data_IF_665408768270
#
_entry.id   IF_665408768270
#
_cell.length_a   1.000
_cell.length_b   1.000
_cell.length_c   1.000
_cell.angle_alpha   90.00
_cell.angle_beta   90.00
_cell.angle_gamma   90.00
#
_symmetry.space_group_name_H-M   'P 1'
#
loop_
_entity.id
_entity.type
_entity.pdbx_description
1 polymer ?
#
# COMPACT_ATOMS: atom_id res chain seq x y z
N UNK A 1 -13.60 -19.67 24.23
CA UNK A 1 -12.46 -19.03 23.15
C UNK A 1 -14.06 -18.29 22.07
N UNK A 2 -13.82 -17.02 21.60
CA UNK A 2 -14.68 -16.36 21.02
C UNK A 2 -14.14 -15.31 19.70
N UNK A 3 -14.87 -14.96 18.61
CA UNK A 3 -14.23 -14.02 17.92
C UNK A 3 -13.82 -12.46 18.56
N UNK A 4 -14.41 -12.34 19.54
CA UNK A 4 -14.46 -10.97 20.07
C UNK A 4 -12.74 -11.03 21.23
N UNK A 5 -12.85 -12.03 21.88
CA UNK A 5 -11.39 -12.63 21.85
C UNK A 5 -10.19 -12.58 21.12
N UNK A 6 -10.30 -13.29 19.59
CA UNK A 6 -9.39 -13.71 18.94
C UNK A 6 -9.38 -12.19 18.32
N UNK A 7 -10.13 -10.89 17.80
CA UNK A 7 -9.94 -9.32 17.40
C UNK A 7 -9.41 -9.11 18.27
N UNK A 8 -9.53 -8.84 19.68
CA UNK A 8 -8.51 -7.93 20.61
C UNK A 8 -7.40 -8.76 21.00
N UNK A 9 -6.69 -10.11 20.30
CA UNK A 9 -5.27 -10.41 20.16
C UNK A 9 -4.95 -9.45 18.63
N UNK A 10 -5.09 -9.89 18.28
CA UNK A 10 -5.06 -9.15 16.62
C UNK A 10 -4.72 -7.77 16.55
N UNK A 11 -5.65 -6.95 17.83
CA UNK A 11 -5.56 -5.56 17.07
C UNK A 11 -4.58 -5.27 18.55
N UNK A 12 -4.50 -6.23 19.30
CA UNK A 12 -3.10 -5.48 20.46
C UNK A 12 -2.01 -5.74 19.94
N UNK A 13 -1.47 -6.56 19.05
CA UNK A 13 -0.22 -6.77 17.92
C UNK A 13 -0.43 -5.83 16.99
N UNK A 14 -1.60 -4.93 16.48
CA UNK A 14 -1.13 -3.98 15.77
C UNK A 14 -1.42 -2.81 16.43
N UNK A 15 -1.68 -2.53 17.57
CA UNK A 15 -1.63 -1.12 18.19
C UNK A 15 -0.49 -1.08 19.06
N UNK A 16 0.96 -1.89 18.29
CA UNK A 16 1.53 -1.98 19.83
C UNK A 16 1.78 -2.37 21.33
N UNK A 17 0.85 -3.16 21.11
CA UNK A 17 0.12 -3.63 22.54
C UNK A 17 -0.66 -2.64 23.63
N UNK A 18 -0.99 -1.58 22.69
CA UNK A 18 -1.27 -0.33 23.81
C UNK A 18 -3.06 -0.73 23.70
N UNK A 19 -3.33 -1.06 24.92
CA UNK A 19 -4.92 -1.45 25.54
C UNK A 19 -5.88 -0.79 25.41
N UNK A 20 -5.51 0.78 25.40
CA UNK A 20 -6.68 1.91 25.44
C UNK A 20 -6.58 2.15 23.69
N UNK A 21 -5.55 2.07 23.14
CA UNK A 21 -6.24 2.17 21.82
C UNK A 21 -6.70 1.37 20.91
N UNK A 22 -6.76 -0.05 21.54
CA UNK A 22 -7.65 -1.53 21.43
C UNK A 22 -9.05 -1.55 22.12
N UNK A 23 -9.04 -1.06 22.67
CA UNK A 23 -10.50 -0.31 23.34
C UNK A 23 -11.00 0.55 22.71
N UNK A 24 -10.34 1.63 22.28
CA UNK A 24 -11.07 2.85 21.50
C UNK A 24 -11.32 2.12 20.14
N UNK A 25 -10.62 1.32 19.10
CA UNK A 25 -10.76 0.53 18.19
C UNK A 25 -11.52 -0.35 17.94
N UNK A 26 -12.22 -1.16 19.25
CA UNK A 26 -13.11 -2.21 19.41
C UNK A 26 -14.37 -1.56 19.90
N UNK A 27 -14.64 -0.47 20.09
CA UNK A 27 -15.53 0.66 20.90
C UNK A 27 -16.20 -0.38 22.22
N UNK A 28 -15.35 -0.83 22.95
CA UNK A 28 -15.01 -1.13 24.48
C UNK A 28 -14.42 -0.85 25.13
N UNK A 29 -14.44 -0.75 26.70
CA UNK A 29 -13.45 -0.43 27.84
C UNK A 29 -12.14 -1.08 28.04
N UNK A 30 -11.02 -0.61 27.96
CA UNK A 30 -9.87 -1.25 28.39
C UNK A 30 -9.68 -1.99 29.35
N UNK A 31 -10.48 -1.86 30.51
CA UNK A 31 -10.83 -3.23 31.56
C UNK A 31 -11.39 -4.20 31.02
N UNK A 32 -12.43 -3.83 29.60
CA UNK A 32 -12.88 -5.36 29.21
C UNK A 32 -11.92 -5.61 28.20
N UNK A 33 -11.15 -5.28 27.59
CA UNK A 33 -10.22 -5.53 26.61
C UNK A 33 -9.20 -6.20 27.71
N UNK A 34 -8.96 -6.22 28.36
CA UNK A 34 -7.43 -6.53 29.55
C UNK A 34 -8.39 -8.04 30.17
N UNK A 35 -9.78 -8.11 30.67
CA UNK A 35 -10.24 -9.23 30.84
C UNK A 35 -10.76 -10.36 29.96
N UNK A 36 -10.86 -9.64 28.94
CA UNK A 36 -10.80 -10.82 27.55
C UNK A 36 -10.00 -11.59 27.60
N UNK A 37 -8.37 -11.04 27.54
CA UNK A 37 -7.50 -11.76 27.35
C UNK A 37 -6.68 -12.36 28.40
N UNK A 38 -7.06 -11.92 30.06
CA UNK A 38 -6.98 -12.80 30.55
C UNK A 38 -7.83 -14.66 30.40
N UNK A 39 -9.41 -14.07 30.13
CA UNK A 39 -10.05 -15.37 30.20
C UNK A 39 -10.22 -16.48 28.79
N UNK A 40 -9.09 -15.32 28.36
CA UNK A 40 -8.44 -16.20 27.25
C UNK A 40 -7.12 -17.23 27.30
N UNK A 41 -6.27 -16.40 27.69
CA UNK A 41 -5.20 -17.38 28.96
C UNK A 41 -5.59 -18.47 30.05
N UNK A 42 -6.64 -17.89 30.47
CA UNK A 42 -6.94 -18.98 31.75
C UNK A 42 -7.21 -20.11 31.22
N UNK A 43 -8.76 -19.98 29.72
CA UNK A 43 -9.00 -21.26 28.86
C UNK A 43 -7.73 -21.68 28.21
N UNK A 44 -7.02 -20.95 27.73
CA UNK A 44 -6.05 -22.14 26.93
C UNK A 44 -4.73 -22.49 27.57
N UNK A 45 -4.65 -21.94 29.05
CA UNK A 45 -3.31 -22.47 30.03
C UNK A 45 -2.21 -21.86 29.39
N UNK A 46 -2.35 -20.96 28.63
CA UNK A 46 -0.92 -19.88 28.42
C UNK A 46 -0.97 -18.95 28.53
N UNK A 47 0.32 -18.22 28.57
CA UNK A 47 0.58 -17.11 28.31
C UNK A 47 0.22 -16.67 27.24
N UNK A 48 -0.23 -15.30 26.31
CA UNK A 48 -0.27 -14.66 25.19
C UNK A 48 0.53 -13.34 25.47
N UNK A 49 0.38 -12.73 26.11
CA UNK A 49 1.68 -11.39 26.17
C UNK A 49 2.56 -11.40 27.44
N UNK A 50 3.31 -11.02 27.05
CA UNK A 50 4.74 -10.53 27.67
C UNK A 50 4.45 -9.34 28.80
N UNK A 51 4.14 -9.03 30.19
CA UNK A 51 3.54 -8.27 31.23
C UNK A 51 4.63 -7.53 32.19
N UNK A 52 4.53 -6.46 32.39
CA UNK A 52 5.19 -5.81 33.31
C UNK A 52 4.63 -5.26 33.76
N UNK A 53 4.06 -5.35 34.88
CA UNK A 53 2.67 -4.89 35.90
C UNK A 53 1.49 -4.81 34.85
N UNK A 54 0.63 -3.59 34.91
CA UNK A 54 -0.05 -3.26 34.19
C UNK A 54 -0.51 -3.59 32.48
N UNK A 55 1.18 -3.68 32.21
CA UNK A 55 1.23 -2.76 30.73
C UNK A 55 1.80 -4.05 29.78
N UNK A 56 1.27 -4.08 28.41
CA UNK A 56 1.61 -5.13 27.50
C UNK A 56 3.28 -4.39 26.83
N UNK A 57 4.36 -5.26 26.66
CA UNK A 57 5.05 -5.38 26.44
C UNK A 57 5.64 -6.02 25.12
N UNK A 58 4.73 -6.70 24.30
CA UNK A 58 5.04 -8.10 23.77
C UNK A 58 4.34 -9.16 23.37
N UNK A 59 4.29 -10.17 22.43
CA UNK A 59 4.14 -11.28 22.84
C UNK A 59 4.90 -12.48 23.15
N UNK A 60 4.61 -13.55 23.72
CA UNK A 60 5.11 -14.89 24.03
C UNK A 60 5.18 -15.36 22.42
N UNK A 61 6.09 -16.47 22.66
CA UNK A 61 6.33 -17.28 21.30
C UNK A 61 4.84 -18.06 21.30
N UNK A 62 4.15 -18.80 22.20
CA UNK A 62 2.70 -19.47 21.70
C UNK A 62 1.59 -18.14 21.77
N UNK A 63 1.74 -16.82 21.86
CA UNK A 63 1.25 -15.66 21.68
C UNK A 63 1.49 -15.36 19.96
N UNK A 64 2.76 -14.97 19.43
CA UNK A 64 2.77 -15.22 18.10
C UNK A 64 2.30 -16.33 17.25
N UNK A 65 2.10 -17.76 17.45
CA UNK A 65 1.60 -18.84 17.12
C UNK A 65 0.49 -18.66 16.99
N UNK A 66 -0.39 -18.16 18.04
CA UNK A 66 -1.96 -18.20 18.61
C UNK A 66 -2.58 -16.97 17.50
N UNK A 67 -1.67 -15.57 17.30
CA UNK A 67 -2.00 -14.46 16.10
C UNK A 67 -1.84 -15.20 15.27
N UNK A 68 -1.26 -15.72 14.34
CA UNK A 68 -0.82 -16.69 12.93
C UNK A 68 -2.56 -17.01 12.68
N UNK A 69 -2.87 -18.21 13.57
CA UNK A 69 -4.21 -18.94 13.67
C UNK A 69 -5.34 -18.38 13.65
N UNK A 70 -5.50 -16.80 15.04
CA UNK A 70 -6.61 -16.05 15.17
C UNK A 70 -6.99 -15.52 13.82
N UNK A 71 -5.72 -14.82 13.37
CA UNK A 71 -5.91 -14.15 11.81
C UNK A 71 -6.51 -14.93 10.96
N UNK A 72 -6.29 -16.01 10.59
CA UNK A 72 -6.75 -17.14 9.55
C UNK A 72 -8.16 -17.34 10.03
N UNK A 73 -8.78 -17.64 11.08
CA UNK A 73 -10.27 -17.60 11.91
C UNK A 73 -11.01 -16.60 11.70
N UNK A 74 -10.08 -15.79 11.79
CA UNK A 74 -11.15 -14.03 11.38
C UNK A 74 -11.08 -13.77 10.51
N UNK A 75 -10.02 -14.13 8.79
CA UNK A 75 -9.83 -14.02 7.65
C UNK A 75 -10.88 -15.13 7.27
N UNK A 76 -11.07 -16.21 7.87
CA UNK A 76 -12.74 -17.43 7.29
C UNK A 76 -13.75 -16.87 8.02
N UNK A 77 -13.63 -16.61 8.57
CA UNK A 77 -15.08 -15.71 9.89
C UNK A 77 -15.66 -14.63 8.06
N UNK A 78 -14.43 -13.76 8.01
CA UNK A 78 -15.11 -12.58 7.01
C UNK A 78 -15.27 -12.79 5.48
N UNK A 79 -14.96 -14.27 5.03
CA UNK A 79 -15.18 -15.11 3.98
C UNK A 79 -16.73 -15.59 4.13
N UNK A 80 -17.36 -16.03 5.10
CA UNK A 80 -18.36 -16.76 4.75
C UNK A 80 -19.51 -15.62 4.76
N UNK A 81 -18.86 -14.15 4.94
CA UNK A 81 -20.21 -12.83 5.18
C UNK A 81 -19.57 -12.75 3.08
N UNK A 82 -18.48 -12.29 2.76
CA UNK A 82 -18.51 -12.35 1.36
C UNK A 82 -18.83 -13.66 0.44
N UNK A 83 -18.81 -14.65 0.91
CA UNK A 83 -19.50 -15.96 0.26
C UNK A 83 -21.16 -15.74 -0.17
N UNK A 84 -21.82 -15.39 0.94
CA UNK A 84 -22.92 -14.95 1.24
C UNK A 84 -23.45 -13.88 0.40
N UNK A 85 -22.68 -13.18 -0.14
CA UNK A 85 -22.72 -11.49 -1.16
C UNK A 85 -22.53 -12.31 -2.31
N UNK A 86 -22.22 -12.92 -2.86
CA UNK A 86 -21.35 -13.46 -4.02
C UNK A 86 -22.89 -14.32 -4.78
N UNK A 87 -23.48 -14.92 -3.84
CA UNK A 87 -24.76 -15.70 -3.88
C UNK A 87 -25.80 -14.47 -3.96
N UNK A 88 -25.57 -13.49 -3.67
CA UNK A 88 -26.98 -12.55 -3.65
C UNK A 88 -26.71 -11.39 -4.97
N UNK A 89 -25.50 -10.58 -5.34
CA UNK A 89 -25.32 -9.39 -6.37
C UNK A 89 -24.37 -9.86 -6.31
N UNK A 90 -24.22 -10.17 -7.67
CA UNK A 90 -22.80 -10.20 -8.37
C UNK A 90 -22.18 -8.98 -8.97
N UNK A 91 -23.41 -7.88 -9.26
CA UNK A 91 -23.52 -6.53 -10.09
C UNK A 91 -23.17 -5.37 -9.52
N UNK A 92 -23.52 -5.50 -8.33
CA UNK A 92 -24.04 -4.40 -7.45
C UNK A 92 -23.28 -4.39 -6.65
N UNK A 93 -23.23 -3.25 -5.79
CA UNK A 93 -21.91 -3.50 -4.34
C UNK A 93 -20.97 -2.25 -4.37
N UNK A 94 -19.79 -2.13 -3.35
CA UNK A 94 -18.83 -1.26 -3.59
C UNK A 94 -17.46 -1.80 -3.84
N UNK A 95 -16.75 -1.42 -4.82
CA UNK A 95 -15.17 -1.79 -5.03
C UNK A 95 -14.35 -0.50 -4.25
N UNK A 96 -13.57 -0.85 -3.21
CA UNK A 96 -12.93 0.11 -2.62
C UNK A 96 -11.43 0.05 -2.72
N UNK A 97 -11.06 0.88 -3.40
CA UNK A 97 -9.36 0.57 -4.13
C UNK A 97 -8.78 1.65 -3.53
N UNK A 98 -7.83 1.01 -2.95
CA UNK A 98 -6.48 1.91 -1.63
C UNK A 98 -5.75 2.32 -2.73
N UNK A 99 -4.95 3.86 -2.83
CA UNK A 99 -3.89 3.66 -4.21
C UNK A 99 -3.31 5.03 -3.48
N UNK A 100 -2.04 5.17 -4.11
CA UNK A 100 -1.16 6.45 -4.18
C UNK A 100 -2.03 7.91 -4.61
N UNK A 101 -1.97 8.93 -4.75
CA UNK A 101 -1.96 10.16 -5.62
C UNK A 101 -1.42 10.18 -6.92
N UNK A 102 -0.58 9.97 -6.99
CA UNK A 102 -0.09 9.56 -8.80
C UNK A 102 -0.90 8.39 -9.51
N UNK A 103 -1.15 7.11 -8.58
CA UNK A 103 -1.99 6.01 -9.48
C UNK A 103 -3.54 6.89 -9.74
N UNK A 104 -4.26 7.33 -8.89
CA UNK A 104 -5.62 7.77 -8.82
C UNK A 104 -5.83 8.65 -9.69
N UNK A 105 -4.63 9.82 -10.38
CA UNK A 105 -5.00 10.73 -11.18
C UNK A 105 -4.73 10.30 -12.39
N UNK A 106 -3.14 9.69 -12.72
CA UNK A 106 -2.64 9.50 -13.57
C UNK A 106 -2.50 7.91 -14.77
N UNK A 107 -3.17 6.89 -14.05
CA UNK A 107 -2.92 5.32 -14.15
C UNK A 107 -4.39 4.95 -14.20
N UNK A 108 -4.78 5.39 -12.92
CA UNK A 108 -6.36 4.67 -13.19
C UNK A 108 -7.74 5.09 -13.71
N UNK A 109 -7.65 6.50 -14.43
CA UNK A 109 -9.17 6.78 -15.02
C UNK A 109 -9.25 6.27 -16.08
N UNK A 110 -8.62 5.82 -17.12
CA UNK A 110 -9.19 5.14 -18.14
C UNK A 110 -9.82 3.46 -17.63
N UNK A 111 -9.03 2.86 -16.85
CA UNK A 111 -9.40 1.45 -16.16
C UNK A 111 -10.74 1.70 -15.31
N UNK A 112 -10.74 3.02 -14.51
CA UNK A 112 -12.49 3.37 -14.06
C UNK A 112 -13.54 3.55 -14.65
N UNK A 113 -12.68 4.22 -15.42
CA UNK A 113 -14.18 4.44 -16.63
C UNK A 113 -14.63 3.11 -17.63
N UNK A 114 -13.60 2.39 -18.32
CA UNK A 114 -13.98 0.79 -18.65
C UNK A 114 -14.83 0.39 -17.56
N UNK A 115 -14.54 -0.39 -16.21
CA UNK A 115 -14.80 -0.72 -15.25
C UNK A 115 -16.39 -0.25 -15.46
N UNK A 116 -16.63 0.92 -15.14
CA UNK A 116 -18.02 1.63 -15.02
C UNK A 116 -19.18 1.40 -16.50
N UNK A 117 -18.44 1.24 -17.56
CA UNK A 117 -19.33 0.79 -18.67
C UNK A 117 -19.72 -0.64 -18.07
N UNK A 118 -18.91 -1.61 -17.62
CA UNK A 118 -19.44 -2.95 -17.63
C UNK A 118 -20.08 -3.26 -16.33
N UNK A 119 -19.64 -2.12 -15.12
CA UNK A 119 -20.51 -2.22 -13.61
C UNK A 119 -21.30 -1.02 -13.22
N UNK A 120 -22.07 -1.03 -13.94
CA UNK A 120 -22.74 0.85 -13.66
C UNK A 120 -23.74 0.62 -12.26
N UNK A 121 -23.39 -0.55 -11.66
CA UNK A 121 -24.36 -0.50 -10.01
C UNK A 121 -22.90 -0.77 -9.35
N UNK A 122 -22.22 -1.13 -9.37
CA UNK A 122 -20.68 -0.99 -8.41
C UNK A 122 -20.41 0.50 -8.00
N UNK A 123 -20.72 0.74 -6.93
CA UNK A 123 -20.26 2.12 -6.69
C UNK A 123 -18.41 1.97 -6.49
N UNK A 124 -17.86 3.35 -6.42
CA UNK A 124 -16.38 2.94 -6.13
C UNK A 124 -15.70 4.08 -5.01
N UNK A 125 -14.89 3.54 -4.46
CA UNK A 125 -14.25 4.21 -3.56
C UNK A 125 -12.88 4.34 -3.48
N UNK A 126 -11.84 5.35 -3.98
CA UNK A 126 -10.67 5.48 -3.59
C UNK A 126 -10.26 6.37 -2.46
N UNK A 127 -9.65 5.12 -1.61
CA UNK A 127 -8.85 5.95 -0.30
C UNK A 127 -7.64 6.41 -0.84
N UNK A 128 -7.03 7.10 -0.57
CA UNK A 128 -5.88 7.65 -1.32
C UNK A 128 -4.88 7.54 0.19
N UNK A 129 -3.88 7.26 0.13
CA UNK A 129 -2.86 6.97 0.52
C UNK A 129 -1.75 6.53 0.55
N UNK A 130 -0.62 6.44 1.71
CA UNK A 130 0.92 5.75 1.63
C UNK A 130 0.70 4.96 1.28
N UNK A 131 1.97 4.30 0.76
CA UNK A 131 2.24 2.59 0.65
C UNK A 131 1.66 2.05 2.06
N UNK A 132 2.19 2.36 2.74
CA UNK A 132 1.93 1.66 3.75
C UNK A 132 0.59 1.84 4.63
N UNK A 133 0.05 2.36 4.30
CA UNK A 133 -1.54 2.69 5.01
C UNK A 133 -2.69 2.23 3.86
N UNK A 134 -2.04 2.01 2.65
CA UNK A 134 -2.51 1.01 1.62
C UNK A 134 -2.42 -0.58 2.48
N UNK A 135 -1.41 -0.92 2.43
CA UNK A 135 -1.25 -2.25 3.49
C UNK A 135 -1.85 -2.61 4.37
N UNK A 136 -1.78 -1.88 4.69
CA UNK A 136 -3.03 -1.82 6.34
C UNK A 136 -4.17 -2.13 5.96
N UNK A 137 -4.84 -0.91 4.85
CA UNK A 137 -6.33 -1.64 4.49
C UNK A 137 -6.66 -2.45 4.04
N UNK A 138 -5.46 -3.18 3.31
CA UNK A 138 -5.55 -4.13 2.72
C UNK A 138 -5.67 -5.54 3.48
N UNK A 139 -4.85 -5.34 4.70
CA UNK A 139 -4.58 -6.68 5.55
C UNK A 139 -5.76 -6.23 6.52
N UNK A 140 -6.70 -5.27 6.87
CA UNK A 140 -7.76 -4.89 7.46
C UNK A 140 -8.98 -5.60 6.62
N UNK A 141 -8.67 -5.84 5.87
CA UNK A 141 -10.03 -6.13 4.62
C UNK A 141 -10.63 -4.97 4.26
N UNK A 142 -10.41 -3.53 4.70
CA UNK A 142 -10.94 -1.97 4.34
C UNK A 142 -10.71 -1.57 2.54
N UNK A 143 -9.64 -1.92 2.41
CA UNK A 143 -9.76 -2.38 0.59
C UNK A 143 -9.84 -3.31 -0.09
N UNK A 144 -10.83 -3.82 -0.89
CA UNK A 144 -10.66 -4.38 -1.79
C UNK A 144 -9.25 -4.90 -2.90
N UNK A 145 -8.80 -3.75 -3.48
CA UNK A 145 -7.21 -3.58 -3.95
C UNK A 145 -6.51 -2.80 -3.47
N UNK A 146 -5.53 -3.01 -3.48
CA UNK A 146 -4.04 -1.81 -3.62
C UNK A 146 -3.38 -1.73 -4.94
N UNK A 147 -3.20 -0.29 -4.73
CA UNK A 147 -2.11 -0.11 -5.62
C UNK A 147 -1.21 0.65 -5.24
N UNK A 148 0.13 0.28 -4.72
CA UNK A 148 1.44 0.96 -4.96
C UNK A 148 2.25 0.75 -5.62
N UNK A 149 3.28 1.63 -5.36
CA UNK A 149 4.84 1.40 -6.04
C UNK A 149 5.88 0.52 -5.52
N UNK A 150 5.66 0.34 -3.76
CA UNK A 150 6.21 -0.34 -2.82
C UNK A 150 5.68 -1.05 -2.01
N UNK A 151 6.62 -1.79 -0.99
CA UNK A 151 5.82 -2.72 -0.07
C UNK A 151 5.15 -3.60 -0.42
N UNK A 152 3.79 -3.31 -0.62
CA UNK A 152 3.07 -4.81 -1.14
C UNK A 152 3.20 -5.91 -1.45
N UNK A 153 4.35 -5.88 -1.99
CA UNK A 153 4.89 -6.81 -2.72
C UNK A 153 5.89 -7.87 -1.54
N UNK A 154 6.41 -7.43 -0.62
CA UNK A 154 6.95 -7.71 0.56
C UNK A 154 6.01 -8.36 1.86
N UNK A 155 5.06 -7.90 1.99
CA UNK A 155 4.27 -8.23 3.06
C UNK A 155 3.53 -10.22 2.59
N UNK A 156 3.81 -10.45 3.72
CA UNK A 156 3.76 -12.01 3.69
C UNK A 156 2.00 -11.91 3.49
N UNK A 157 1.34 -11.46 4.28
CA UNK A 157 -0.60 -11.37 4.27
C UNK A 157 -0.84 -10.77 3.09
N UNK A 158 -0.26 -10.22 1.94
CA UNK A 158 -0.49 -9.78 0.60
C UNK A 158 0.07 -10.76 -0.27
N UNK A 159 -0.60 -10.50 -1.15
CA UNK A 159 -0.44 -11.59 -2.53
C UNK A 159 -0.46 -10.13 -4.10
N UNK A 160 0.61 -9.86 -4.04
CA UNK A 160 0.89 -8.49 -5.29
C UNK A 160 1.59 -8.78 -6.27
N UNK A 161 0.34 -8.30 -7.71
CA UNK A 161 1.17 -8.76 -9.10
C UNK A 161 1.63 -7.13 -9.63
N UNK A 162 3.02 -7.21 -10.76
CA UNK A 162 3.02 -6.31 -10.87
C UNK A 162 2.25 -5.78 -12.25
N UNK A 163 2.07 -4.51 -12.07
CA UNK A 163 0.98 -3.49 -13.03
C UNK A 163 2.02 -3.28 -14.41
N UNK A 164 2.76 -2.38 -13.94
CA UNK A 164 3.39 -1.62 -14.92
C UNK A 164 4.70 -1.05 -14.43
N UNK A 165 5.83 -0.44 -15.03
CA UNK A 165 6.91 -0.01 -14.85
C UNK A 165 7.01 1.60 -15.29
N UNK A 166 8.02 2.19 -14.40
CA UNK A 166 7.70 3.19 -14.58
C UNK A 166 9.36 4.25 -14.09
N UNK A 167 9.43 5.41 -14.69
CA UNK A 167 10.80 6.15 -14.66
C UNK A 167 10.85 7.15 -13.66
N UNK A 168 11.67 8.28 -13.01
CA UNK A 168 11.47 9.26 -12.84
C UNK A 168 11.81 10.07 -14.07
N UNK A 169 11.74 11.36 -14.07
CA UNK A 169 11.79 12.31 -15.01
C UNK A 169 12.61 13.62 -14.23
N UNK A 170 13.03 14.54 -14.79
CA UNK A 170 13.17 15.85 -14.42
C UNK A 170 12.76 16.49 -14.67
N UNK A 171 11.77 17.74 -13.83
CA UNK A 171 11.20 18.62 -14.44
C UNK A 171 11.75 20.27 -14.25
N UNK A 172 12.13 21.20 -15.27
CA UNK A 172 12.72 22.51 -14.71
C UNK A 172 11.89 23.26 -15.68
N UNK A 173 11.98 24.84 -15.09
CA UNK A 173 11.57 25.68 -16.22
C UNK A 173 11.82 25.98 -17.27
N UNK A 174 11.35 26.66 -17.99
CA UNK A 174 11.62 27.05 -19.70
C UNK A 174 12.75 27.03 -19.95
N UNK A 175 13.33 27.71 -19.38
CA UNK A 175 14.73 28.74 -19.54
C UNK A 175 16.50 28.20 -18.50
N UNK A 176 15.39 27.10 -17.79
CA UNK A 176 16.28 26.42 -17.42
C UNK A 176 18.06 26.13 -17.42
N UNK A 177 19.27 26.32 -17.01
CA UNK A 177 20.21 25.93 -17.59
C UNK A 177 20.23 24.07 -18.14
N UNK A 178 20.07 23.49 -17.69
CA UNK A 178 19.95 21.82 -17.65
C UNK A 178 19.04 21.51 -19.14
N UNK A 179 18.31 22.50 -19.31
CA UNK A 179 17.79 22.20 -20.65
C UNK A 179 18.74 22.34 -21.78
N UNK A 180 20.16 22.59 -22.03
CA UNK A 180 21.02 22.42 -22.84
C UNK A 180 21.84 21.58 -22.25
N UNK A 181 22.04 20.65 -21.26
CA UNK A 181 22.91 19.67 -20.90
C UNK A 181 22.55 18.49 -21.65
N UNK A 182 23.13 17.73 -22.62
CA UNK A 182 22.65 16.43 -22.89
C UNK A 182 24.01 15.90 -23.22
N UNK A 183 24.34 13.91 -22.48
CA UNK A 183 23.45 13.75 -21.19
C UNK A 183 23.45 14.46 -19.97
N UNK A 184 22.38 14.36 -19.55
CA UNK A 184 22.00 15.28 -18.17
C UNK A 184 23.22 14.17 -17.42
N UNK A 185 23.81 14.25 -15.75
CA UNK A 185 23.95 13.29 -15.22
C UNK A 185 23.77 13.69 -13.64
N UNK A 186 24.24 12.88 -12.61
CA UNK A 186 23.44 12.76 -11.57
C UNK A 186 24.63 14.23 -10.88
N UNK A 187 25.55 14.30 -11.33
CA UNK A 187 26.75 15.90 -10.83
C UNK A 187 26.05 16.99 -11.21
N UNK A 188 25.66 16.79 -12.55
CA UNK A 188 24.99 18.25 -13.17
C UNK A 188 23.76 18.86 -12.56
N UNK A 189 22.81 17.45 -12.23
CA UNK A 189 21.51 17.54 -11.12
C UNK A 189 21.81 18.38 -9.29
N UNK A 190 23.34 17.52 -8.80
CA UNK A 190 23.43 17.76 -8.00
C UNK A 190 23.68 19.35 -7.31
N UNK A 191 23.94 19.96 -8.61
CA UNK A 191 24.28 21.73 -8.56
C UNK A 191 22.65 22.76 -8.16
N UNK A 192 21.86 21.87 -8.14
CA UNK A 192 20.48 22.83 -8.06
C UNK A 192 19.93 22.43 -6.94
N UNK A 193 18.65 23.31 -6.08
CA UNK A 193 18.20 22.48 -5.39
C UNK A 193 16.91 21.39 -5.88
N UNK A 194 16.72 20.75 -5.10
CA UNK A 194 15.75 19.12 -5.43
C UNK A 194 14.76 19.71 -5.03
N UNK A 195 13.81 19.52 -5.79
CA UNK A 195 11.82 19.19 -5.02
C UNK A 195 11.93 18.51 -5.67
N UNK A 196 11.24 17.25 -4.73
CA UNK A 196 11.14 15.69 -5.10
C UNK A 196 9.66 15.09 -3.56
N UNK A 197 9.47 13.48 -3.93
CA UNK A 197 8.89 12.90 -2.71
C UNK A 197 9.30 13.16 -1.15
N UNK A 198 8.10 12.61 -0.82
CA UNK A 198 9.04 12.43 0.52
C UNK A 198 9.14 10.96 0.88
N UNK A 199 10.28 10.76 1.87
CA UNK A 199 10.60 9.62 2.33
C UNK A 199 9.72 8.66 1.97
N UNK A 200 9.44 7.20 1.84
CA UNK A 200 8.96 6.29 1.60
C UNK A 200 7.68 5.94 0.77
N UNK A 201 7.56 7.36 0.01
CA UNK A 201 6.72 7.57 -1.12
C UNK A 201 7.54 7.58 -2.25
N UNK A 202 6.51 7.21 -3.46
CA UNK A 202 6.63 7.20 -4.90
C UNK A 202 8.10 6.77 -5.27
N UNK A 203 8.92 5.84 -4.97
CA UNK A 203 10.18 5.90 -5.22
C UNK A 203 11.08 6.58 -4.75
N UNK A 204 11.01 7.58 -3.80
CA UNK A 204 11.73 8.68 -3.30
C UNK A 204 13.20 7.62 -3.18
N UNK A 205 12.96 6.58 -2.43
CA UNK A 205 14.38 5.73 -2.51
C UNK A 205 15.17 5.09 -3.55
N UNK A 206 14.61 5.35 -4.48
CA UNK A 206 15.62 5.49 -6.27
C UNK A 206 16.68 6.57 -6.27
N UNK A 207 15.51 7.48 -5.92
CA UNK A 207 16.79 8.54 -6.14
C UNK A 207 17.82 8.84 -5.03
N UNK A 208 17.44 8.66 -4.07
CA UNK A 208 17.82 8.11 -2.73
C UNK A 208 19.28 7.27 -2.83
N UNK A 209 19.18 6.55 -3.47
CA UNK A 209 20.22 5.42 -3.72
C UNK A 209 20.92 6.10 -4.72
N UNK A 210 20.35 6.63 -5.86
CA UNK A 210 21.27 6.74 -6.98
C UNK A 210 22.39 8.05 -6.80
N UNK A 211 21.83 8.79 -5.75
CA UNK A 211 22.56 9.88 -5.32
C UNK A 211 23.58 9.42 -4.34
N UNK A 212 23.30 8.51 -3.57
CA UNK A 212 24.42 7.95 -2.57
C UNK A 212 25.20 6.80 -3.42
N UNK A 213 24.79 6.33 -4.44
CA UNK A 213 26.13 5.09 -5.46
C UNK A 213 27.34 6.49 -5.90
N UNK A 214 26.99 7.09 -6.08
CA UNK A 214 27.42 8.42 -6.62
C UNK A 214 28.52 9.38 -5.26
N UNK A 215 28.36 9.19 -4.47
CA UNK A 215 28.78 9.84 -3.15
C UNK A 215 28.08 11.46 -2.92
N UNK A 216 27.57 11.31 -4.08
CA UNK A 216 26.78 12.61 -4.85
C UNK A 216 25.62 13.02 -3.27
N UNK A 217 25.86 14.43 -2.72
CA UNK A 217 24.64 14.69 -1.96
C UNK A 217 23.25 15.19 -2.57
N UNK A 218 22.01 15.22 -2.55
CA UNK A 218 20.99 16.04 -3.18
C UNK A 218 20.82 17.33 -2.13
N UNK A 219 20.57 18.08 -2.74
CA UNK A 219 20.01 19.65 -1.85
C UNK A 219 18.41 19.39 -2.25
N UNK A 220 17.99 18.61 -1.30
CA UNK A 220 16.57 18.85 -1.12
C UNK A 220 15.97 19.82 -0.38
N UNK A 221 15.33 20.56 -0.81
CA UNK A 221 15.06 22.26 -0.38
C UNK A 221 13.47 22.11 0.09
N UNK A 222 12.51 20.79 -0.86
CA UNK A 222 10.93 21.07 -0.67
C UNK A 222 10.91 18.94 -0.68
N UNK A 223 10.16 18.79 -0.05
CA UNK A 223 9.53 17.73 -0.25
C UNK A 223 7.98 17.39 -0.14
N UNK A 224 7.17 16.98 -0.91
CA UNK A 224 5.88 16.87 -1.22
C UNK A 224 5.06 15.17 -1.22
N UNK A 225 3.74 15.14 -1.02
CA UNK A 225 3.27 13.79 -1.17
C UNK A 225 3.08 13.23 -2.69
N UNK A 226 2.70 14.08 -3.81
CA UNK A 226 2.49 14.20 -4.88
C UNK A 226 3.22 15.37 -5.87
N UNK A 227 3.20 14.86 -6.98
CA UNK A 227 3.78 15.32 -8.20
C UNK A 227 3.20 16.69 -8.14
N UNK A 228 1.60 17.28 -7.96
CA UNK A 228 1.20 18.02 -9.02
C UNK A 228 1.94 19.46 -7.58
N UNK A 229 1.72 19.24 -6.29
CA UNK A 229 2.46 19.71 -5.51
C UNK A 229 3.95 20.57 -6.54
N UNK A 230 4.69 19.28 -6.51
CA UNK A 230 6.09 19.54 -6.53
C UNK A 230 6.27 20.23 -7.90
N UNK A 231 5.52 20.14 -9.19
CA UNK A 231 5.34 21.00 -10.17
C UNK A 231 4.70 22.25 -10.18
N UNK A 232 4.23 22.66 -9.44
CA UNK A 232 3.92 24.07 -8.67
C UNK A 232 5.21 24.45 -8.46
N UNK A 233 5.56 23.84 -7.32
CA UNK A 233 6.47 24.46 -6.75
C UNK A 233 8.18 25.08 -7.38
N UNK A 234 8.15 24.56 -8.61
CA UNK A 234 8.95 24.01 -9.64
C UNK A 234 8.70 25.24 -10.26
N UNK A 235 7.63 25.32 -11.09
CA UNK A 235 6.72 26.47 -11.92
C UNK A 235 6.85 27.91 -11.20
N UNK A 236 7.21 27.88 -9.96
CA UNK A 236 7.17 28.88 -9.04
C UNK A 236 9.25 29.30 -8.79
N UNK A 237 9.72 28.67 -9.36
CA UNK A 237 11.43 28.83 -9.30
C UNK A 237 11.96 28.21 -8.24
N UNK A 238 11.68 27.56 -7.30
CA UNK A 238 12.39 27.51 -5.87
C UNK A 238 13.28 25.97 -6.11
N UNK A 239 13.55 25.80 -7.39
CA UNK A 239 14.47 24.34 -7.46
C UNK A 239 13.91 23.45 -8.61
N UNK A 240 14.83 22.36 -9.24
CA UNK A 240 14.54 21.59 -10.19
C UNK A 240 13.75 20.16 -9.33
N UNK A 241 12.50 19.72 -10.27
CA UNK A 241 11.69 18.46 -9.78
C UNK A 241 11.81 17.22 -10.43
N UNK A 242 12.19 16.20 -9.59
CA UNK A 242 12.12 15.06 -9.77
C UNK A 242 10.64 14.13 -9.13
N UNK A 243 10.17 13.67 -10.53
CA UNK A 243 8.79 13.22 -10.57
C UNK A 243 9.19 11.98 -11.03
N UNK A 244 7.22 11.19 -11.04
CA UNK A 244 7.17 9.70 -12.09
C UNK A 244 6.87 10.31 -13.14
N UNK A 245 7.56 9.76 -14.11
CA UNK A 245 7.20 10.14 -15.64
C UNK A 245 6.16 10.22 -16.23
N UNK A 246 5.19 9.65 -15.73
CA UNK A 246 3.24 9.64 -15.97
C UNK A 246 2.41 10.30 -15.21
N UNK A 247 3.47 11.20 -14.43
CA UNK A 247 2.98 12.26 -13.46
C UNK A 247 2.58 13.72 -14.88
N UNK A 248 2.86 13.21 -16.40
CA UNK A 248 2.58 13.94 -17.08
C UNK A 248 1.04 14.21 -17.38
N UNK A 249 0.00 14.98 -18.09
CA UNK A 249 -1.05 15.44 -18.49
C UNK A 249 -0.31 16.60 -19.34
N UNK A 250 -0.82 16.48 -20.85
CA UNK A 250 -0.51 17.30 -22.22
C UNK A 250 -1.00 18.55 -21.95
N UNK A 251 -1.89 18.77 -20.49
CA UNK A 251 -1.99 20.58 -20.72
C UNK A 251 -2.04 21.15 -19.49
N UNK A 252 -0.62 20.72 -18.40
CA UNK A 252 -0.46 21.07 -17.56
C UNK A 252 1.00 21.86 -17.00
N UNK A 253 1.74 21.34 -18.40
CA UNK A 253 3.59 22.01 -18.24
C UNK A 253 3.53 22.58 -19.01
N UNK A 254 2.54 24.06 -19.72
CA UNK A 254 3.02 24.98 -20.41
C UNK A 254 4.38 26.11 -20.26
N UNK A 255 4.49 25.87 -18.84
CA UNK A 255 6.20 26.32 -18.32
C UNK A 255 6.67 25.92 -17.76
N UNK A 256 6.96 24.33 -18.08
CA UNK A 256 7.91 23.29 -17.46
C UNK A 256 8.20 22.66 -18.41
N UNK A 257 9.45 22.15 -18.45
CA UNK A 257 10.42 21.37 -19.29
C UNK A 257 10.36 19.78 -18.81
N UNK A 258 9.97 18.81 -19.94
CA UNK A 258 10.56 17.61 -18.86
C UNK A 258 11.42 17.07 -19.50
N UNK A 259 12.97 16.42 -19.13
CA UNK A 259 13.98 16.20 -19.15
C UNK A 259 13.66 14.70 -19.02
N UNK A 260 14.70 13.57 -19.88
CA UNK A 260 14.52 12.55 -19.74
C UNK A 260 15.70 11.86 -19.15
N UNK A 261 15.82 11.27 -17.35
CA UNK A 261 16.41 11.08 -16.70
C UNK A 261 16.17 9.22 -16.66
N UNK A 262 15.63 8.45 -17.31
CA UNK A 262 15.28 6.99 -17.08
C UNK A 262 16.72 6.08 -17.13
N UNK A 263 17.97 6.89 -17.67
CA UNK A 263 18.94 6.00 -17.62
C UNK A 263 19.78 6.46 -16.42
N UNK A 264 19.72 7.63 -15.66
CA UNK A 264 20.05 7.71 -14.23
C UNK A 264 19.72 6.69 -12.89
N UNK A 265 18.13 6.48 -12.67
CA UNK A 265 17.57 6.04 -11.90
C UNK A 265 16.90 4.82 -12.39
N UNK A 266 16.80 3.52 -11.26
CA UNK A 266 16.24 2.50 -11.42
C UNK A 266 14.87 2.85 -11.72
N UNK A 267 14.47 1.86 -12.81
CA UNK A 267 12.74 1.73 -12.69
C UNK A 267 11.95 1.36 -11.59
N UNK A 268 11.36 1.66 -11.15
CA UNK A 268 9.76 1.34 -9.81
C UNK A 268 9.19 0.71 -11.08
N UNK A 269 8.19 -0.40 -10.46
CA UNK A 269 7.79 -1.14 -10.42
C UNK A 269 5.82 -0.60 -9.18
N UNK A 270 4.91 -0.39 -10.17
CA UNK A 270 3.49 -0.27 -9.22
C UNK A 270 2.84 -1.81 -9.72
N UNK A 271 2.38 -2.01 -8.39
CA UNK A 271 2.10 -3.53 -8.21
C UNK A 271 0.55 -3.22 -7.39
N UNK A 272 -0.06 -4.11 -7.72
CA UNK A 272 -1.90 -4.46 -7.79
C UNK A 272 -1.64 -5.47 -6.58
N UNK A 273 -1.94 -5.21 -5.47
CA UNK A 273 -2.33 -6.20 -4.15
C UNK A 273 -3.81 -6.39 -3.54
N UNK A 274 -3.89 -7.85 -3.31
CA UNK A 274 -5.06 -8.62 -2.72
C UNK A 274 -4.82 -8.70 -1.31
N UNK A 275 -5.50 -9.12 -0.46
CA UNK A 275 -5.45 -9.73 1.08
C UNK A 275 -5.26 -11.36 0.51
N UNK A 276 -4.29 -11.85 0.80
CA UNK A 276 -4.55 -13.17 0.70
C UNK A 276 -5.38 -14.01 1.41
N UNK A 277 -5.96 -14.89 0.65
CA UNK A 277 -7.15 -16.11 1.61
C UNK A 277 -8.11 -15.47 1.21
N UNK A 278 -8.52 -14.26 0.75
CA UNK A 278 -9.80 -13.44 0.92
C UNK A 278 -10.43 -13.46 -0.53
N UNK A 279 -11.57 -14.10 -0.35
CA UNK A 279 -12.80 -14.21 -1.45
C UNK A 279 -13.47 -12.81 -2.04
N UNK A 280 -13.13 -12.73 -3.14
CA UNK A 280 -12.93 -11.38 -3.91
C UNK A 280 -14.39 -11.28 -4.73
N UNK A 281 -15.08 -10.53 -5.25
CA UNK A 281 -16.46 -10.59 -6.04
C UNK A 281 -15.97 -10.70 -7.40
N UNK A 282 -17.05 -11.52 -8.08
CA UNK A 282 -16.64 -11.50 -9.56
C UNK A 282 -15.93 -10.10 -10.42
N UNK A 283 -16.37 -8.14 -9.63
CA UNK A 283 -16.14 -7.29 -10.56
C UNK A 283 -14.74 -6.98 -9.65
N UNK A 284 -14.18 -7.19 -8.91
CA UNK A 284 -12.76 -7.10 -8.16
C UNK A 284 -12.19 -8.10 -9.52
N UNK A 285 -12.00 -9.41 -9.71
CA UNK A 285 -11.40 -9.84 -10.62
C UNK A 285 -11.26 -8.86 -12.01
N UNK A 286 -12.67 -8.33 -12.85
CA UNK A 286 -12.78 -8.14 -14.16
C UNK A 286 -12.08 -6.73 -13.84
N UNK A 287 -11.75 -6.07 -12.84
CA UNK A 287 -11.22 -4.84 -12.71
C UNK A 287 -9.52 -5.04 -12.92
N UNK A 288 -9.08 -6.14 -12.08
CA UNK A 288 -7.75 -6.63 -12.48
C UNK A 288 -7.32 -7.11 -13.51
N UNK A 289 -8.53 -7.91 -14.54
CA UNK A 289 -8.19 -7.80 -16.08
C UNK A 289 -8.27 -6.69 -16.80
N UNK A 290 -9.00 -5.60 -16.62
CA UNK A 290 -8.38 -4.49 -16.80
C UNK A 290 -7.60 -2.91 -16.38
N UNK A 291 -7.04 -3.87 -15.72
CA UNK A 291 -5.07 -3.17 -15.66
C UNK A 291 -4.52 -4.29 -16.74
N UNK A 292 -4.56 -5.38 -16.98
CA UNK A 292 -4.06 -5.91 -17.95
C UNK A 292 -2.77 -6.20 -17.03
N UNK A 293 -2.44 -6.74 -16.14
CA UNK A 293 -1.47 -7.09 -15.65
C UNK A 293 -0.57 -8.28 -15.96
N UNK A 294 -1.03 -8.90 -17.31
CA UNK A 294 -0.62 -9.97 -17.77
C UNK A 294 -0.55 -11.32 -17.13
N UNK A 295 -1.55 -11.47 -16.22
CA UNK A 295 -1.53 -12.62 -15.52
C UNK A 295 -2.96 -12.84 -15.87
N UNK A 296 -3.49 -14.41 -15.77
CA UNK A 296 -4.71 -14.91 -16.04
C UNK A 296 -5.35 -14.40 -14.87
N UNK A 297 -7.27 -14.40 -15.02
CA UNK A 297 -7.63 -14.17 -13.43
C UNK A 297 -7.47 -15.83 -12.58
N UNK A 298 -8.03 -16.75 -13.77
CA UNK A 298 -7.58 -17.90 -13.41
C UNK A 298 -5.88 -17.96 -11.62
N UNK A 299 -5.08 -17.53 -12.66
CA UNK A 299 -3.74 -17.54 -12.03
C UNK A 299 -3.67 -16.31 -10.58
N UNK A 300 -4.44 -15.26 -10.70
CA UNK A 300 -4.71 -14.40 -9.95
C UNK A 300 -5.25 -14.88 -8.41
N UNK A 301 -6.39 -15.88 -9.39
CA UNK A 301 -7.03 -16.22 -7.74
C UNK A 301 -6.25 -17.31 -7.20
N UNK A 302 -5.66 -18.38 -8.38
CA UNK A 302 -5.03 -19.66 -7.34
C UNK A 302 -4.10 -19.19 -6.21
N UNK A 303 -3.22 -18.06 -7.01
CA UNK A 303 -2.23 -17.11 -6.22
C UNK A 303 -2.67 -15.95 -4.65
N UNK A 304 -3.99 -16.03 -4.40
CA UNK A 304 -4.84 -15.21 -3.73
C UNK A 304 -5.22 -16.38 -2.66
N UNK A 305 -5.48 -17.31 -2.75
CA UNK A 305 -5.94 -18.85 -2.17
C UNK A 305 -5.05 -19.96 -1.81
N UNK A 306 -4.01 -19.45 -2.10
CA UNK A 306 -2.83 -20.43 -2.14
C UNK A 306 -2.27 -19.55 -0.29
N UNK A 307 -2.78 -20.80 0.47
CA UNK A 307 -1.72 -20.38 2.05
C UNK A 307 -0.41 -19.81 1.54
N UNK A 308 0.28 -18.92 2.61
CA UNK A 308 1.60 -18.83 2.44
C UNK A 308 2.31 -20.54 3.42
N UNK A 309 2.85 -21.06 2.31
CA UNK A 309 3.22 -22.12 2.70
C UNK A 309 4.53 -21.78 3.86
N UNK A 310 4.12 -21.36 4.79
CA UNK A 310 5.24 -21.06 5.83
C UNK A 310 4.98 -22.12 6.69
N UNK A 311 5.12 -23.62 6.62
CA UNK A 311 4.87 -24.47 7.36
C UNK A 311 5.28 -24.17 8.99
N UNK A 312 4.30 -23.73 9.77
CA UNK A 312 4.75 -23.61 10.53
C UNK A 312 5.57 -24.74 11.68
N UNK A 313 6.19 -24.65 11.28
CA UNK A 313 7.44 -26.14 11.94
C UNK A 313 6.86 -26.14 13.38
N UNK A 314 5.31 -27.23 14.46
CA UNK A 314 5.34 -27.56 15.23
C UNK A 314 6.27 -28.55 15.54
N UNK A 315 7.72 -28.23 15.99
CA UNK A 315 8.81 -28.50 16.71
C UNK A 315 7.46 -29.30 18.03
N UNK A 316 7.18 -29.76 18.69
CA UNK A 316 6.43 -30.40 19.75
C UNK A 316 7.70 -30.87 20.57
#
# INVERSE_FOLDING_TARGET
MNFQQLKIIREAARQDYNLTEVANMLFTSQSGVSRHIRELEDELGIEIFVRRGKRLLGMTEPGKALLVIAERILNEASNVRRLADLFTNDTSGVLTIATTHTQARYSLPEVIKAFRELFPEVRLELIQGTPQEIATLLQNGEADIGIASERLSNDPQLVAFPWFRWHHSLLVPHDHPLTQISPLTLESIAKWPLITYRQGITGRSRIDDAFARKGLLADIVLSAQDSDVIKTYVALGLGIGLVAEQSSGEQEEENLIRLDTRYLFDANTVWLGLKRGQLQRNYVWRFLELCNAGLSVEDIKRQVMESSEEEIDYQI
#
